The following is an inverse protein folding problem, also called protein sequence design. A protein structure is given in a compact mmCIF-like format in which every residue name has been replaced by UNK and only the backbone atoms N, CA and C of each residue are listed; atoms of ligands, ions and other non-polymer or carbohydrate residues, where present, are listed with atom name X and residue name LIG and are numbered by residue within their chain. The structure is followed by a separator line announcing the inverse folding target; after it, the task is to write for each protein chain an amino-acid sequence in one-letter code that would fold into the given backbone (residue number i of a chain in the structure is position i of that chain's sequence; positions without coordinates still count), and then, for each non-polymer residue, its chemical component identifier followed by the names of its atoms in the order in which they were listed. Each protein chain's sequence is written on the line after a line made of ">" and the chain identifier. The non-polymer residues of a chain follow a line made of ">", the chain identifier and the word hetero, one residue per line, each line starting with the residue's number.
data_IF_951634624415
#
_entry.id   IF_951634624415
#
_cell.length_a   1.000
_cell.length_b   1.000
_cell.length_c   1.000
_cell.angle_alpha   90.00
_cell.angle_beta   90.00
_cell.angle_gamma   90.00
#
_symmetry.space_group_name_H-M   'P 1'
#
loop_
_entity.id
_entity.type
_entity.pdbx_description
1 polymer ?
#
# COMPACT_ATOMS: atom_id res chain seq x y z
N UNK A 1 7.95 0.32 -21.56
CA UNK A 1 6.45 0.00 -21.47
C UNK A 1 5.46 1.39 -21.25
N UNK A 2 4.66 1.21 -20.84
CA UNK A 2 3.38 2.49 -20.35
C UNK A 2 3.70 2.99 -19.26
N UNK A 3 3.93 3.72 -18.58
CA UNK A 3 4.01 4.86 -17.60
C UNK A 3 2.82 5.28 -17.13
N UNK A 4 2.52 5.57 -15.71
CA UNK A 4 0.98 6.44 -15.50
C UNK A 4 1.83 6.91 -14.18
N UNK A 5 1.16 8.35 -13.74
CA UNK A 5 1.46 9.14 -12.53
C UNK A 5 0.56 9.64 -12.02
N UNK A 6 0.41 9.45 -10.92
CA UNK A 6 -0.94 9.97 -10.34
C UNK A 6 -0.17 10.81 -8.69
N UNK A 7 -1.27 11.61 -8.52
CA UNK A 7 -0.63 12.64 -7.38
C UNK A 7 -2.55 12.73 -6.47
N UNK A 8 -1.98 12.81 -5.20
CA UNK A 8 -3.10 13.66 -4.27
C UNK A 8 -4.61 12.72 -4.37
N UNK A 9 -4.05 11.49 -4.13
CA UNK A 9 -5.41 9.88 -4.32
C UNK A 9 -5.86 10.01 -2.88
N UNK A 10 -5.16 10.13 -1.74
CA UNK A 10 -5.88 9.50 -0.18
C UNK A 10 -5.77 8.18 -0.60
N UNK A 11 -6.95 7.76 -0.54
CA UNK A 11 -8.17 6.33 -1.16
C UNK A 11 -7.58 6.08 -2.65
N UNK A 12 -6.57 4.52 -3.18
CA UNK A 12 -6.70 4.42 -4.18
C UNK A 12 -6.96 2.96 -4.75
N UNK A 13 -7.73 2.99 -5.76
CA UNK A 13 -7.78 1.27 -6.60
C UNK A 13 -7.05 1.68 -7.66
N UNK A 14 -6.01 0.83 -7.89
CA UNK A 14 -5.76 0.30 -8.79
C UNK A 14 -5.56 -1.41 -10.07
N UNK A 15 -7.19 -1.33 -10.93
CA UNK A 15 -7.39 -2.46 -11.64
C UNK A 15 -6.04 -2.71 -12.65
N UNK A 16 -5.22 -4.08 -12.75
CA UNK A 16 -4.73 -4.50 -13.67
C UNK A 16 -5.25 -5.32 -13.63
N UNK A 17 -5.50 -5.66 -14.97
CA UNK A 17 -5.53 -6.42 -16.50
C UNK A 17 -5.01 -7.87 -16.21
N UNK A 18 -5.29 -8.43 -15.92
CA UNK A 18 -4.66 -10.22 -15.78
C UNK A 18 -3.63 -10.30 -14.00
N UNK A 19 -3.54 -8.92 -13.51
CA UNK A 19 -2.90 -9.41 -12.23
C UNK A 19 -3.95 -9.36 -11.15
N UNK A 20 -5.32 -8.53 -10.98
CA UNK A 20 -6.08 -8.71 -10.06
C UNK A 20 -6.14 -6.88 -9.27
N UNK A 21 -6.29 -6.85 -8.42
CA UNK A 21 -6.41 -5.10 -7.84
C UNK A 21 -5.42 -4.90 -6.88
N UNK A 22 -5.04 -3.68 -6.94
CA UNK A 22 -4.53 -3.50 -5.96
C UNK A 22 -5.12 -2.04 -4.96
N UNK A 23 -5.14 -1.93 -3.71
CA UNK A 23 -5.79 -1.18 -2.63
C UNK A 23 -5.09 -0.14 -1.94
N UNK A 24 -5.10 0.95 -2.40
CA UNK A 24 -4.31 2.28 -1.54
C UNK A 24 -5.16 2.26 -0.44
N UNK A 25 -5.06 1.92 0.94
CA UNK A 25 -5.70 3.09 1.88
C UNK A 25 -4.95 4.15 2.58
N UNK A 26 -5.01 5.41 2.59
CA UNK A 26 -4.57 6.24 3.71
C UNK A 26 -4.92 5.72 5.06
N UNK A 27 -3.82 5.53 5.61
CA UNK A 27 -3.68 5.64 7.30
C UNK A 27 -3.47 6.43 8.40
N UNK A 28 -2.93 7.28 7.75
CA UNK A 28 -2.14 8.68 8.33
C UNK A 28 -1.58 8.59 9.35
N UNK A 29 -1.58 8.81 10.54
CA UNK A 29 -0.60 8.95 11.66
C UNK A 29 -0.89 7.30 12.38
N UNK A 30 -2.34 6.31 12.31
CA UNK A 30 -2.25 5.25 12.85
C UNK A 30 -0.95 4.11 11.79
N UNK A 31 -0.38 3.67 12.66
CA UNK A 31 0.55 2.47 12.61
C UNK A 31 0.19 0.89 12.74
N UNK A 32 0.42 0.36 11.90
CA UNK A 32 0.29 -0.77 11.82
C UNK A 32 1.60 -2.14 12.21
N UNK A 33 2.53 -1.39 11.79
CA UNK A 33 4.04 -2.25 12.03
C UNK A 33 4.14 -1.09 13.29
N UNK A 34 5.12 -1.68 14.18
CA UNK A 34 5.16 -0.60 15.26
C UNK A 34 6.52 -0.07 15.15
N UNK A 35 7.57 0.17 14.02
CA UNK A 35 8.94 0.25 13.94
C UNK A 35 9.17 1.56 13.62
N UNK A 36 7.65 2.08 12.58
CA UNK A 36 8.52 3.56 11.81
C UNK A 36 7.89 4.58 12.84
N UNK A 37 9.11 5.54 12.48
CA UNK A 37 8.56 6.96 13.36
C UNK A 37 8.20 7.84 12.13
N UNK A 38 7.93 7.53 10.91
CA UNK A 38 6.83 8.76 9.98
C UNK A 38 5.48 9.08 10.42
N UNK A 39 5.10 9.56 10.18
CA UNK A 39 3.77 10.53 10.20
C UNK A 39 2.57 10.06 9.76
N UNK A 40 3.08 9.67 7.83
CA UNK A 40 2.70 9.58 7.32
C UNK A 40 2.53 8.54 7.10
N UNK A 41 0.96 7.47 6.50
CA UNK A 41 1.59 6.07 5.95
C UNK A 41 -0.20 5.85 5.04
N UNK A 42 0.50 4.70 4.28
CA UNK A 42 -0.82 3.92 3.47
C UNK A 42 -0.77 2.42 3.63
N UNK A 43 -1.91 1.66 4.02
CA UNK A 43 -1.78 0.25 3.82
C UNK A 43 -2.35 -0.02 2.61
N UNK A 44 -1.29 -0.79 1.93
CA UNK A 44 -1.60 -1.92 0.65
C UNK A 44 -1.88 -2.73 0.51
N UNK A 45 -2.62 -3.29 -0.03
CA UNK A 45 -3.45 -4.92 0.03
C UNK A 45 -3.79 -4.88 -1.54
N UNK A 46 -2.63 -6.25 -1.58
CA UNK A 46 -3.32 -6.83 -2.60
C UNK A 46 -2.59 -8.74 -3.10
N UNK A 47 -3.99 -9.29 -3.12
CA UNK A 47 -4.49 -10.71 -3.21
C UNK A 47 -3.97 -11.68 -1.92
N UNK A 48 -4.16 -10.92 -0.72
CA UNK A 48 -4.41 -11.22 0.40
C UNK A 48 -3.06 -11.16 1.11
N UNK A 49 -2.50 -10.08 0.64
CA UNK A 49 -1.31 -9.77 0.82
C UNK A 49 -1.60 -8.00 1.57
N UNK A 50 -0.91 -8.01 2.79
CA UNK A 50 -0.78 -6.56 3.08
C UNK A 50 0.53 -5.87 3.55
N UNK A 51 1.00 -4.95 3.12
CA UNK A 51 1.78 -3.81 3.32
C UNK A 51 1.53 -2.47 3.92
N UNK A 52 2.24 -2.13 4.92
CA UNK A 52 2.35 -0.72 5.41
C UNK A 52 3.37 0.00 4.73
N UNK A 53 3.30 1.15 3.80
CA UNK A 53 4.00 2.18 3.66
C UNK A 53 4.24 3.46 4.41
N UNK A 54 5.24 3.95 5.12
CA UNK A 54 5.35 4.83 5.96
C UNK A 54 6.43 5.93 5.60
N UNK A 55 6.00 7.48 5.25
CA UNK A 55 6.87 8.25 4.66
C UNK A 55 6.74 9.59 5.22
N UNK A 56 7.33 10.53 5.15
CA UNK A 56 7.41 12.05 5.47
C UNK A 56 7.10 12.75 4.29
N UNK A 57 6.61 13.71 4.35
CA UNK A 57 6.10 14.88 3.07
C UNK A 57 5.74 14.39 2.30
N UNK A 58 5.73 14.84 0.83
CA UNK A 58 4.93 14.56 -0.25
C UNK A 58 4.60 12.51 -0.89
N UNK A 59 5.41 12.00 -0.03
CA UNK A 59 5.15 10.30 -0.45
C UNK A 59 5.18 9.92 -2.15
N UNK A 60 6.26 9.13 -2.10
CA UNK A 60 5.78 8.77 -3.52
C UNK A 60 6.63 7.28 -3.78
N UNK A 61 5.41 6.45 -4.31
CA UNK A 61 5.59 5.19 -4.25
C UNK A 61 5.85 4.28 -5.99
N UNK A 62 6.67 3.48 -6.10
CA UNK A 62 6.18 3.22 -7.72
C UNK A 62 5.92 1.69 -7.28
N UNK A 63 5.15 1.42 -8.77
CA UNK A 63 4.28 -0.03 -8.68
C UNK A 63 4.83 -0.23 -9.79
N UNK A 64 5.85 -1.69 -9.87
CA UNK A 64 6.04 -2.48 -11.66
C UNK A 64 5.01 -3.54 -11.15
N UNK A 65 4.70 -3.98 -12.33
CA UNK A 65 4.55 -5.28 -12.83
C UNK A 65 5.07 -6.25 -13.75
N UNK A 66 5.49 -7.20 -13.08
CA UNK A 66 6.89 -7.76 -13.83
C UNK A 66 5.99 -8.76 -15.08
N UNK A 67 7.15 -9.35 -15.93
CA UNK A 67 6.53 -10.56 -17.11
C UNK A 67 5.49 -11.43 -15.86
N UNK A 68 5.99 -11.95 -14.93
CA UNK A 68 5.61 -12.70 -14.30
C UNK A 68 4.27 -11.94 -13.85
N UNK A 69 3.62 -11.54 -13.97
CA UNK A 69 2.50 -10.54 -12.82
C UNK A 69 2.56 -10.34 -11.61
N UNK A 70 3.90 -10.34 -11.49
CA UNK A 70 3.86 -9.45 -9.73
C UNK A 70 4.20 -8.87 -9.85
N UNK A 71 3.62 -8.11 -8.29
CA UNK A 71 3.99 -6.61 -8.00
C UNK A 71 4.40 -6.12 -7.47
N UNK A 72 6.06 -5.42 -7.53
CA UNK A 72 6.88 -5.10 -7.16
C UNK A 72 6.90 -3.11 -6.44
N UNK A 73 6.64 -3.35 -5.67
CA UNK A 73 6.26 -2.14 -4.82
C UNK A 73 7.48 -1.28 -4.10
N UNK A 74 8.07 -0.21 -4.78
CA UNK A 74 9.17 0.62 -3.75
C UNK A 74 8.50 1.99 -3.46
N UNK A 75 9.35 2.91 -3.02
CA UNK A 75 9.44 3.66 -2.32
C UNK A 75 10.51 4.44 -1.28
N UNK A 76 10.48 5.87 -1.41
CA UNK A 76 11.70 6.47 -0.42
C UNK A 76 11.39 6.54 1.01
N UNK A 77 10.08 5.69 1.47
CA UNK A 77 9.66 5.56 2.49
C UNK A 77 10.15 3.94 3.27
N UNK A 78 9.31 3.42 4.48
CA UNK A 78 9.67 2.36 4.49
C UNK A 78 8.38 1.50 4.43
N UNK A 79 8.83 0.18 4.13
CA UNK A 79 7.83 -0.69 3.31
C UNK A 79 8.41 -2.04 4.27
N UNK A 80 6.39 -1.87 5.46
CA UNK A 80 6.70 -3.90 6.10
C UNK A 80 5.45 -4.42 5.72
N UNK A 81 5.45 -5.75 5.49
CA UNK A 81 4.84 -6.22 5.14
C UNK A 81 3.95 -6.73 6.76
N UNK A 82 2.65 -6.71 6.70
CA UNK A 82 1.85 -6.51 8.10
C UNK A 82 0.67 -7.73 7.87
N UNK A 83 0.21 -8.34 8.77
CA UNK A 83 -0.96 -9.58 8.96
C UNK A 83 -1.78 -9.00 10.06
N UNK A 84 -2.77 -8.63 8.90
CA UNK A 84 -4.34 -8.08 9.56
C UNK A 84 -5.29 -9.29 9.80
N UNK A 85 -6.25 -9.34 10.77
CA UNK A 85 -6.95 -10.52 10.82
C UNK A 85 -7.98 -9.70 9.79
N UNK A 86 -8.54 -10.77 8.96
CA UNK A 86 -9.83 -10.61 7.92
C UNK A 86 -11.34 -9.70 8.45
N UNK A 87 -11.45 -10.33 9.54
CA UNK A 87 -12.75 -9.49 10.30
C UNK A 87 -12.10 -9.21 11.96
N UNK A 88 -12.62 -8.50 12.34
CA UNK A 88 -12.48 -7.88 13.60
C UNK A 88 -13.86 -7.93 14.65
N UNK A 89 -14.27 -8.72 15.33
CA UNK A 89 -15.41 -8.92 16.07
C UNK A 89 -15.66 -8.03 17.09
N UNK A 90 -16.70 -7.15 16.99
CA UNK A 90 -17.04 -6.08 17.57
C UNK A 90 -17.95 -6.48 18.64
N UNK A 91 -17.78 -6.87 20.17
CA UNK A 91 -19.45 -6.99 20.65
C UNK A 91 -19.43 -5.59 21.40
N UNK A 92 -21.30 -5.27 20.72
CA UNK A 92 -22.32 -4.48 21.74
C UNK A 92 -21.93 -4.41 22.45
#
# INVERSE_FOLDING_TARGET
>A
MPQASFKNLGNFRLAIPGAGEIHLIDIGERKLAGFSRATWGVLIRYQGEECEYRYEGGGELSLNVNDLGQVEISGHGSLVQVDLPAFILKKS
#
